data_IF_686738956361
#
_entry.id   IF_686738956361
#
_cell.length_a   1.000
_cell.length_b   1.000
_cell.length_c   1.000
_cell.angle_alpha   90.00
_cell.angle_beta   90.00
_cell.angle_gamma   90.00
#
_symmetry.space_group_name_H-M   'P 1'
#
loop_
_entity.id
_entity.type
_entity.pdbx_description
1 polymer ?
#
# COMPACT_ATOMS: atom_id res chain seq x y z
N UNK A 1 -0.58 -8.46 24.21
CA UNK A 1 -0.96 -7.42 23.46
C UNK A 1 -1.89 -7.82 22.40
N UNK A 2 -2.98 -7.82 22.75
CA UNK A 2 -4.45 -8.35 21.35
C UNK A 2 -4.87 -7.23 20.70
N UNK A 3 -6.20 -7.37 20.02
CA UNK A 3 -7.27 -6.86 19.09
C UNK A 3 -7.68 -5.47 20.37
N UNK A 4 -7.88 -4.91 19.81
CA UNK A 4 -8.68 -3.55 20.93
C UNK A 4 -9.34 -3.55 21.81
N UNK A 5 -10.16 -3.12 22.47
CA UNK A 5 -10.83 -3.29 23.40
C UNK A 5 -12.64 -3.89 22.86
N UNK A 6 -13.32 -4.27 22.91
CA UNK A 6 -14.39 -4.59 22.18
C UNK A 6 -14.29 -4.62 21.18
N UNK A 7 -13.31 -5.03 20.43
CA UNK A 7 -13.01 -5.98 18.71
C UNK A 7 -14.07 -7.00 18.44
N UNK A 8 -14.71 -7.25 17.50
CA UNK A 8 -15.45 -8.61 17.03
C UNK A 8 -14.42 -9.45 15.80
N UNK A 9 -13.88 -10.46 16.78
CA UNK A 9 -13.27 -10.94 15.62
C UNK A 9 -14.06 -12.34 15.10
N UNK A 10 -14.09 -12.53 14.18
CA UNK A 10 -15.06 -12.61 12.84
C UNK A 10 -14.27 -13.84 12.52
N UNK A 11 -14.91 -15.29 13.06
CA UNK A 11 -14.32 -16.37 12.76
C UNK A 11 -13.72 -17.05 11.10
N UNK A 12 -14.80 -16.59 10.59
CA UNK A 12 -14.65 -16.82 8.59
C UNK A 12 -13.49 -15.65 8.20
N UNK A 13 -13.18 -14.50 8.82
CA UNK A 13 -11.87 -13.68 8.50
C UNK A 13 -10.56 -14.23 9.43
N UNK A 14 -10.89 -15.42 10.24
CA UNK A 14 -8.98 -15.33 10.97
C UNK A 14 -9.18 -16.71 9.83
N UNK A 15 -10.12 -17.41 9.42
CA UNK A 15 -9.81 -18.82 8.65
C UNK A 15 -9.61 -18.30 7.64
N UNK A 16 -9.61 -17.28 6.84
CA UNK A 16 -9.17 -16.91 5.42
C UNK A 16 -8.11 -16.36 5.89
N UNK A 17 -7.38 -15.68 6.54
CA UNK A 17 -5.99 -15.01 6.65
C UNK A 17 -5.06 -16.02 7.85
N UNK A 18 -5.47 -17.17 8.05
CA UNK A 18 -4.91 -17.98 8.77
C UNK A 18 -3.97 -17.27 9.83
N UNK A 19 -4.96 -16.21 10.54
CA UNK A 19 -3.88 -15.49 11.25
C UNK A 19 -4.63 -16.03 12.69
N UNK A 20 -3.82 -16.27 13.88
CA UNK A 20 -4.38 -16.55 14.91
C UNK A 20 -3.50 -15.40 15.66
N UNK A 21 -4.81 -14.33 16.44
CA UNK A 21 -4.82 -13.35 17.14
C UNK A 21 -4.20 -13.32 18.82
N UNK A 22 -3.88 -14.32 19.17
CA UNK A 22 -3.13 -14.80 20.29
C UNK A 22 -2.18 -15.51 20.44
N UNK A 23 -1.57 -15.89 19.55
CA UNK A 23 -0.06 -16.87 19.31
C UNK A 23 0.54 -15.81 20.15
N UNK A 24 1.48 -16.20 20.93
CA UNK A 24 2.93 -15.59 21.72
C UNK A 24 3.95 -14.89 20.86
N UNK A 25 4.12 -15.22 19.90
CA UNK A 25 5.26 -14.85 18.66
C UNK A 25 4.57 -14.22 18.09
N UNK A 26 3.32 -13.26 17.80
CA UNK A 26 3.06 -12.52 17.08
C UNK A 26 3.32 -11.34 17.07
N UNK A 27 4.14 -10.99 17.89
CA UNK A 27 4.96 -9.72 18.30
C UNK A 27 3.80 -8.24 17.95
N UNK A 28 2.65 -8.89 18.37
CA UNK A 28 1.75 -8.18 18.67
C UNK A 28 2.46 -6.58 18.96
N UNK A 29 1.90 -5.34 18.66
CA UNK A 29 2.12 -4.17 19.59
C UNK A 29 0.25 -3.27 19.50
N UNK A 30 0.55 -2.15 20.09
CA UNK A 30 -0.35 -1.82 20.61
C UNK A 30 -1.17 -0.55 19.35
N UNK A 31 -2.27 -0.63 19.04
CA UNK A 31 -2.37 0.66 17.37
C UNK A 31 -1.99 1.69 17.45
N UNK A 32 -1.17 2.03 18.40
CA UNK A 32 -0.98 3.57 18.51
C UNK A 32 0.68 3.16 17.75
N UNK A 33 1.20 2.68 18.65
CA UNK A 33 2.56 1.79 17.95
C UNK A 33 2.82 1.39 17.32
N UNK A 34 1.79 0.31 16.92
CA UNK A 34 2.17 0.34 14.99
C UNK A 34 1.89 1.07 14.21
N UNK A 35 0.36 1.87 14.08
CA UNK A 35 0.72 3.10 13.56
C UNK A 35 1.50 4.31 13.45
N UNK A 36 2.43 4.44 14.28
CA UNK A 36 3.32 5.90 14.67
C UNK A 36 4.80 4.83 13.94
N UNK A 37 4.94 3.38 13.88
CA UNK A 37 5.69 2.53 13.05
C UNK A 37 5.45 2.56 11.65
N UNK A 38 4.24 2.91 11.13
CA UNK A 38 4.22 3.14 9.50
C UNK A 38 3.93 4.25 9.57
N UNK A 39 3.68 5.50 10.14
CA UNK A 39 3.38 6.99 10.11
C UNK A 39 4.94 7.51 10.49
N UNK A 40 5.60 7.10 11.07
CA UNK A 40 6.92 7.73 10.90
C UNK A 40 7.76 7.78 9.45
N UNK A 41 7.88 6.41 8.89
CA UNK A 41 8.44 6.09 7.90
C UNK A 41 7.57 7.00 6.40
N UNK A 42 6.63 7.22 6.60
CA UNK A 42 5.69 7.94 5.74
C UNK A 42 6.07 9.15 5.72
N UNK A 43 6.16 9.66 6.67
CA UNK A 43 6.73 11.80 7.24
C UNK A 43 8.03 11.63 6.53
N UNK A 44 8.59 10.70 6.71
CA UNK A 44 10.12 10.57 6.34
C UNK A 44 10.91 10.80 4.94
N UNK A 45 9.43 9.67 4.23
CA UNK A 45 9.21 10.12 2.66
C UNK A 45 8.88 10.94 2.24
N UNK A 46 7.62 11.46 2.64
CA UNK A 46 6.82 12.37 2.25
C UNK A 46 7.92 14.37 2.52
N UNK A 47 8.71 14.30 3.31
CA UNK A 47 9.41 15.33 3.97
C UNK A 47 10.69 15.18 2.48
N UNK A 48 10.97 14.01 2.55
CA UNK A 48 12.42 13.75 1.50
C UNK A 48 11.73 14.10 0.02
N UNK A 49 10.42 13.44 -0.33
CA UNK A 49 10.11 14.04 -1.75
C UNK A 49 9.28 15.12 -2.06
N UNK A 50 9.15 16.05 -0.79
CA UNK A 50 8.75 17.40 -0.40
C UNK A 50 7.26 17.18 -1.22
N UNK A 51 6.78 16.26 -0.46
CA UNK A 51 5.28 16.01 -0.84
C UNK A 51 4.24 16.46 0.48
N UNK A 52 3.17 17.50 0.19
CA UNK A 52 2.44 17.77 1.51
C UNK A 52 1.47 16.56 2.22
N UNK A 53 1.10 15.64 1.33
CA UNK A 53 0.42 14.34 1.71
C UNK A 53 0.55 13.22 1.35
N UNK A 54 0.57 12.14 1.99
CA UNK A 54 0.63 10.80 1.47
C UNK A 54 -0.94 10.34 0.69
N UNK A 55 -1.23 9.50 -0.14
CA UNK A 55 -1.99 8.78 -0.80
C UNK A 55 -1.67 7.47 -0.48
N UNK A 56 -2.98 6.84 -0.04
CA UNK A 56 -2.85 5.57 0.25
C UNK A 56 -3.02 4.87 -1.28
N UNK A 57 -2.38 3.62 -1.14
CA UNK A 57 -1.90 3.09 -2.73
C UNK A 57 -3.02 1.37 -2.07
N UNK A 58 -3.82 0.76 -2.88
CA UNK A 58 -3.94 -0.59 -2.34
C UNK A 58 -4.94 -1.32 -3.21
N UNK A 59 -5.45 -2.52 -3.28
CA UNK A 59 -6.31 -3.24 -3.57
C UNK A 59 -7.93 -3.37 -3.04
N UNK A 60 -8.51 -2.53 -3.77
CA UNK A 60 -9.50 -2.33 -2.95
C UNK A 60 -9.89 -1.43 -2.22
N UNK A 61 -8.74 -0.45 -2.27
CA UNK A 61 -8.23 0.52 -0.84
C UNK A 61 -8.73 1.20 -0.04
N UNK A 62 -10.08 1.26 -0.75
CA UNK A 62 -11.47 1.93 0.32
C UNK A 62 -11.17 1.34 1.70
N UNK A 63 -11.29 -0.14 1.61
CA UNK A 63 -11.15 -1.14 2.62
C UNK A 63 -9.98 -0.29 3.33
N UNK A 64 -8.77 -0.79 3.31
CA UNK A 64 -7.54 -0.88 3.94
C UNK A 64 -7.87 0.97 4.54
N UNK A 65 -7.92 1.58 3.80
CA UNK A 65 -8.01 3.06 4.26
C UNK A 65 -9.40 3.21 5.15
N UNK A 66 -10.01 2.66 5.05
CA UNK A 66 -11.35 2.44 6.22
C UNK A 66 -10.96 1.75 7.85
N UNK A 67 -10.07 1.42 7.68
CA UNK A 67 -9.99 0.45 8.85
C UNK A 67 -8.45 1.24 9.06
N UNK A 68 -7.66 1.85 8.69
CA UNK A 68 -6.61 2.58 9.21
C UNK A 68 -7.23 3.68 9.84
N UNK A 69 -8.23 4.48 9.24
CA UNK A 69 -8.92 5.39 9.58
C UNK A 69 -9.78 5.25 10.67
N UNK A 70 -10.37 4.42 11.02
CA UNK A 70 -10.72 3.54 12.57
C UNK A 70 -9.97 3.21 13.84
N UNK A 71 -8.70 3.05 12.90
CA UNK A 71 -7.50 2.90 14.29
C UNK A 71 -7.06 4.25 14.97
N UNK A 72 -6.76 5.02 13.78
CA UNK A 72 -6.66 6.39 13.48
C UNK A 72 -7.86 6.89 14.90
N UNK A 73 -8.72 6.79 14.94
CA UNK A 73 -10.13 7.31 15.43
C UNK A 73 -9.50 6.68 17.12
N UNK A 74 -9.82 5.37 17.23
CA UNK A 74 -9.89 4.73 18.22
C UNK A 74 -8.79 5.74 19.20
N UNK A 75 -7.40 5.39 18.79
CA UNK A 75 -6.16 5.89 19.71
C UNK A 75 -6.42 7.67 19.82
N UNK A 76 -6.84 8.31 19.30
CA UNK A 76 -7.03 9.60 19.00
C UNK A 76 -5.67 10.04 18.53
N UNK A 77 -5.07 9.68 17.34
CA UNK A 77 -4.25 9.66 16.78
C UNK A 77 -4.37 11.11 15.73
N UNK A 78 -3.63 12.29 16.48
CA UNK A 78 -3.55 13.81 15.66
C UNK A 78 -2.77 13.96 14.31
N UNK A 79 -1.88 12.77 14.08
CA UNK A 79 -0.57 12.92 13.01
C UNK A 79 -0.71 12.08 12.05
N UNK A 80 -1.73 11.71 11.62
CA UNK A 80 -2.22 10.95 10.69
C UNK A 80 -1.29 11.54 9.01
N UNK A 81 -0.86 11.09 8.50
CA UNK A 81 0.04 11.76 7.11
C UNK A 81 -1.16 11.25 6.18
N UNK A 82 -1.58 10.43 5.82
CA UNK A 82 -2.80 9.80 5.00
C UNK A 82 -3.88 10.84 4.15
N UNK A 83 -4.37 10.96 3.70
CA UNK A 83 -5.22 11.83 3.17
C UNK A 83 -6.79 11.18 3.35
N UNK A 84 -7.55 11.38 3.88
CA UNK A 84 -8.75 11.32 4.84
C UNK A 84 -9.59 10.58 3.83
N UNK A 85 -9.86 10.68 2.23
CA UNK A 85 -10.70 9.78 1.61
C UNK A 85 -10.23 9.50 -0.09
N UNK A 86 -9.20 10.16 0.07
CA UNK A 86 -8.60 9.65 -1.65
C UNK A 86 -7.53 9.12 -1.37
N UNK A 87 -7.84 8.08 -2.34
CA UNK A 87 -6.83 6.80 -2.70
C UNK A 87 -6.77 6.67 -3.61
N UNK A 88 -5.57 5.67 -4.45
CA UNK A 88 -5.51 5.10 -5.52
C UNK A 88 -5.84 4.25 -5.38
N UNK A 89 -6.65 3.42 -6.22
CA UNK A 89 -7.16 1.83 -5.90
C UNK A 89 -6.87 1.66 -6.97
N UNK A 90 -5.68 0.18 -7.08
CA UNK A 90 -5.18 -0.83 -8.44
C UNK A 90 -6.17 -1.70 -8.92
N UNK A 91 -7.48 -2.06 -8.49
CA UNK A 91 -7.91 -2.56 -9.08
C UNK A 91 -8.97 -1.78 -10.31
N UNK A 92 -9.26 -0.70 -9.78
CA UNK A 92 -9.43 0.30 -10.53
C UNK A 92 -8.36 0.48 -12.14
N UNK A 93 -7.05 0.45 -11.90
CA UNK A 93 -5.77 0.85 -12.61
C UNK A 93 -5.51 -0.55 -13.29
N UNK A 94 -5.57 -1.73 -12.71
CA UNK A 94 -5.60 -3.15 -13.23
C UNK A 94 -7.02 -3.04 -13.91
N UNK A 95 -7.85 -3.22 -13.81
CA UNK A 95 -8.72 -3.17 -14.65
C UNK A 95 -8.76 -2.37 -16.24
N UNK A 96 -8.54 -1.06 -16.15
CA UNK A 96 -7.81 -0.38 -17.26
C UNK A 96 -6.77 -1.24 -17.94
N UNK A 97 -5.51 -1.32 -17.16
CA UNK A 97 -4.49 -1.51 -17.70
C UNK A 97 -4.55 -2.86 -18.01
N UNK A 98 -4.84 -4.02 -17.87
CA UNK A 98 -4.87 -5.23 -17.96
C UNK A 98 -6.13 -6.39 -18.00
N UNK A 99 -7.43 -5.49 -18.12
CA UNK A 99 -8.31 -5.93 -17.83
C UNK A 99 -8.95 -6.78 -16.99
N UNK A 100 -8.21 -6.74 -15.54
CA UNK A 100 -8.28 -7.44 -14.45
C UNK A 100 -8.39 -6.86 -13.25
N UNK A 101 -9.47 -7.56 -12.14
CA UNK A 101 -9.62 -6.97 -10.92
C UNK A 101 -9.31 -7.82 -9.47
N UNK A 102 -9.23 -8.65 -9.80
CA UNK A 102 -8.47 -9.42 -8.96
C UNK A 102 -6.94 -9.49 -8.96
N UNK A 103 -6.55 -9.12 -7.81
CA UNK A 103 -5.32 -9.25 -8.07
C UNK A 103 -4.06 -10.02 -8.45
N UNK A 104 -4.73 -11.36 -7.95
CA UNK A 104 -3.58 -12.43 -8.48
C UNK A 104 -3.63 -12.44 -9.71
N UNK A 105 -4.77 -12.42 -10.89
CA UNK A 105 -5.20 -12.46 -11.89
C UNK A 105 -4.26 -11.00 -12.61
N UNK A 106 -4.50 -9.63 -11.86
CA UNK A 106 -3.77 -8.80 -11.99
C UNK A 106 -2.18 -8.30 -12.34
N UNK A 107 -1.65 -9.42 -11.45
CA UNK A 107 -0.70 -9.67 -11.37
C UNK A 107 0.47 -10.34 -12.14
N UNK A 108 -0.60 -11.63 -12.51
CA UNK A 108 0.09 -12.73 -13.51
C UNK A 108 -0.33 -11.83 -14.92
N UNK A 109 -0.96 -11.03 -14.97
CA UNK A 109 -1.44 -10.58 -16.78
C UNK A 109 -0.29 -9.33 -16.62
N UNK A 110 0.16 -8.52 -16.18
CA UNK A 110 1.25 -7.87 -15.50
C UNK A 110 2.33 -8.21 -16.10
N UNK A 111 2.79 -9.95 -15.95
CA UNK A 111 3.94 -10.62 -15.53
C UNK A 111 4.40 -10.51 -14.19
N UNK A 112 4.02 -10.55 -13.58
CA UNK A 112 4.66 -10.64 -12.21
C UNK A 112 4.31 -11.35 -11.59
N UNK A 113 4.99 -12.44 -10.52
CA UNK A 113 5.36 -13.81 -10.00
C UNK A 113 3.99 -13.84 -8.89
N UNK A 114 3.05 -14.60 -8.76
CA UNK A 114 2.47 -14.56 -7.45
C UNK A 114 2.37 -16.07 -7.38
N UNK A 115 2.21 -16.01 -5.57
CA UNK A 115 2.26 -17.50 -5.46
C UNK A 115 0.83 -17.48 -4.43
N UNK A 116 0.48 -18.31 -4.61
CA UNK A 116 -1.23 -18.47 -3.56
C UNK A 116 -1.07 -18.80 -2.55
N UNK A 117 0.38 -19.95 -1.92
CA UNK A 117 0.66 -19.97 -0.54
C UNK A 117 0.72 -18.81 0.49
N UNK A 118 1.28 -17.67 -0.17
CA UNK A 118 1.33 -16.50 0.64
C UNK A 118 0.55 -15.22 0.36
N UNK A 119 -0.48 -15.99 -0.50
CA UNK A 119 -1.15 -14.65 -0.52
C UNK A 119 -1.89 -14.78 1.01
N UNK A 120 -2.86 -13.46 1.43
CA UNK A 120 -3.74 -13.52 2.82
C UNK A 120 -2.40 -13.16 3.79
N UNK A 121 -1.06 -12.64 3.12
CA UNK A 121 0.15 -11.81 4.30
C UNK A 121 -0.24 -11.08 3.65
N UNK A 122 -0.37 -9.73 4.42
CA UNK A 122 -0.60 -8.22 4.32
C UNK A 122 1.06 -8.03 4.03
N UNK A 123 1.89 -8.70 4.52
CA UNK A 123 3.11 -8.67 3.86
C UNK A 123 3.30 -8.19 1.64
N UNK A 124 2.78 -9.80 1.54
CA UNK A 124 2.84 -10.27 0.62
C UNK A 124 2.27 -9.49 -0.28
N UNK A 125 1.06 -9.36 -0.21
CA UNK A 125 0.03 -8.14 -0.67
C UNK A 125 0.07 -6.77 -0.95
N UNK A 126 0.82 -6.60 0.01
CA UNK A 126 1.18 -4.95 -0.35
C UNK A 126 2.35 -5.21 -0.93
N UNK A 127 3.25 -5.90 -1.31
CA UNK A 127 4.68 -5.98 -2.07
C UNK A 127 4.28 -5.89 -3.15
N UNK A 128 3.48 -7.31 -3.93
CA UNK A 128 2.99 -7.05 -5.07
C UNK A 128 1.62 -6.23 -5.55
N UNK A 129 1.00 -5.48 -4.78
CA UNK A 129 -0.01 -4.58 -5.19
C UNK A 129 1.44 -3.45 -5.01
N UNK A 130 2.53 -3.31 -4.99
CA UNK A 130 3.36 -2.27 -4.84
C UNK A 130 3.90 -2.23 -6.22
N UNK A 131 4.06 -3.31 -6.77
CA UNK A 131 4.60 -3.84 -7.75
C UNK A 131 3.86 -3.83 -9.50
N UNK A 132 2.18 -3.98 -8.58
CA UNK A 132 1.50 -3.50 -9.89
C UNK A 132 1.44 -2.46 -10.21
N UNK A 133 1.22 -1.67 -9.14
CA UNK A 133 1.08 0.28 -9.20
C UNK A 133 1.99 0.58 -9.65
N UNK A 134 3.53 0.46 -9.85
CA UNK A 134 4.76 0.51 -9.94
C UNK A 134 4.73 0.26 -11.99
N UNK A 135 4.20 -1.00 -12.15
CA UNK A 135 4.28 -1.87 -13.42
C UNK A 135 3.09 -1.07 -14.29
N UNK A 136 1.63 -0.34 -13.63
CA UNK A 136 0.91 -0.15 -14.47
C UNK A 136 1.30 1.85 -14.94
N UNK A 137 1.68 2.64 -13.89
CA UNK A 137 2.11 3.89 -13.90
C UNK A 137 3.54 3.93 -15.15
N UNK A 138 4.56 3.01 -14.80
CA UNK A 138 5.67 3.37 -15.56
C UNK A 138 5.43 2.60 -17.11
N UNK A 139 4.11 2.01 -17.52
CA UNK A 139 3.57 1.04 -18.36
C UNK A 139 2.71 2.64 -19.18
N UNK A 140 2.23 3.22 -18.34
CA UNK A 140 1.69 4.47 -19.33
C UNK A 140 2.45 5.58 -19.51
N UNK A 141 3.53 5.87 -18.69
CA UNK A 141 4.60 6.78 -18.78
C UNK A 141 5.35 5.96 -20.50
N UNK A 142 5.98 5.14 -20.52
CA UNK A 142 6.59 4.80 -21.48
C UNK A 142 5.33 4.95 -22.81
N UNK A 143 4.30 4.38 -22.67
CA UNK A 143 3.06 4.82 -24.04
C UNK A 143 2.67 6.48 -24.25
N UNK A 144 2.36 7.05 -23.25
CA UNK A 144 1.97 8.15 -23.53
C UNK A 144 2.76 9.49 -23.26
N UNK A 145 3.84 9.11 -22.16
CA UNK A 145 4.83 10.21 -21.52
C UNK A 145 4.10 11.01 -20.37
N UNK A 146 4.72 11.60 -19.65
CA UNK A 146 3.84 12.61 -18.73
C UNK A 146 3.95 14.06 -19.59
N UNK A 147 2.86 14.74 -19.51
CA UNK A 147 2.67 16.03 -20.12
C UNK A 147 3.34 17.00 -18.89
N UNK A 148 4.54 17.90 -19.39
CA UNK A 148 4.97 18.80 -18.57
C UNK A 148 6.36 17.57 -17.18
N UNK A 149 6.30 16.55 -17.15
CA UNK A 149 7.77 16.07 -16.84
C UNK A 149 8.89 16.20 -17.90
N UNK A 150 9.60 17.49 -18.11
CA UNK A 150 11.23 17.18 -18.81
C UNK A 150 11.54 16.07 -18.41
N UNK A 151 12.14 14.77 -19.32
CA UNK A 151 13.36 13.58 -18.45
C UNK A 151 14.47 14.60 -18.00
N UNK A 152 14.87 14.16 -16.82
CA UNK A 152 15.79 14.87 -16.39
C UNK A 152 16.94 14.61 -16.78
N UNK A 153 17.78 15.22 -17.22
CA UNK A 153 18.77 15.57 -18.14
C UNK A 153 20.02 14.35 -17.44
N UNK A 154 20.33 13.68 -17.85
CA UNK A 154 21.50 12.96 -17.42
C UNK A 154 22.02 14.19 -17.76
N UNK A 155 23.22 14.67 -16.78
CA UNK A 155 24.54 14.96 -16.26
C UNK A 155 25.33 14.04 -16.37
N UNK A 156 25.60 13.43 -17.73
CA UNK A 156 27.02 12.81 -18.03
C UNK A 156 27.88 13.91 -18.42
N UNK A 157 28.85 13.96 -17.32
CA UNK A 157 29.94 14.67 -17.35
C UNK A 157 30.80 14.31 -18.36
N UNK A 158 30.67 15.23 -19.12
CA UNK A 158 31.84 15.25 -20.11
C UNK A 158 32.97 16.57 -19.65
N UNK A 159 33.90 16.19 -19.09
CA UNK A 159 34.89 16.68 -18.80
C UNK A 159 35.27 16.58 -20.18
N UNK A 160 35.82 17.44 -20.92
CA UNK A 160 36.68 17.58 -22.12
C UNK A 160 37.50 18.87 -22.12
N UNK A 161 39.03 18.39 -22.00
CA UNK A 161 39.90 20.14 -21.90
C UNK A 161 39.83 20.92 -21.41
#
# INVERSE_FOLDING_TARGET
VGAFPGAKLEKKALEITGMDPFHPLRAARDERAALNHIFDPVRQAMKAHECQRAILVGHNAAFDLGFVNAAVRRVQHKRCPFHPFSTLDTVSFAALAYGQTVLAKAARAAGLAWDSQEAHSAVYDAEVTADLFCKIVNRWHAVAGWPGLAPALETAGESIS
#
